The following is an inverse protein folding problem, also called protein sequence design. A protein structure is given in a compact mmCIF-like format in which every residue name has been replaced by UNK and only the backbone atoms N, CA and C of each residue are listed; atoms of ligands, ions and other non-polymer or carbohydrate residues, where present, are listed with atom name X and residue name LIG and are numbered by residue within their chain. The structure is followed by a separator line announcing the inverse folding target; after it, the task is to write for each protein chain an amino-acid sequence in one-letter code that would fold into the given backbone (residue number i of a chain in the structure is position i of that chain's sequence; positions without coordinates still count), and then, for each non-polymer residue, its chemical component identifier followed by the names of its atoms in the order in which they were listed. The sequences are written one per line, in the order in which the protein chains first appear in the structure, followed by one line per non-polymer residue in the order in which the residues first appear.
data_IF_650576050417
#
_entry.id   IF_650576050417
#
_cell.length_a   1.000
_cell.length_b   1.000
_cell.length_c   1.000
_cell.angle_alpha   90.00
_cell.angle_beta   90.00
_cell.angle_gamma   90.00
#
_symmetry.space_group_name_H-M   'P 1'
#
loop_
_entity.id
_entity.type
_entity.pdbx_description
1 polymer ?
#
# COMPACT_ATOMS: atom_id res chain seq x y z
N UNK A 1 19.19 47.49 9.36
CA UNK A 1 18.23 47.20 9.89
C UNK A 1 18.11 44.99 9.05
N UNK A 2 18.56 44.23 9.45
CA UNK A 2 18.91 42.80 8.61
C UNK A 2 17.28 42.60 8.73
N UNK A 3 16.83 42.64 7.73
CA UNK A 3 15.34 42.10 7.49
C UNK A 3 15.72 40.37 8.34
N UNK A 4 14.45 39.54 8.93
CA UNK A 4 14.29 38.72 9.42
C UNK A 4 14.11 37.71 8.43
N UNK A 5 14.61 36.64 7.74
CA UNK A 5 13.86 35.94 6.86
C UNK A 5 12.57 35.66 7.12
N UNK A 6 11.56 36.21 6.31
CA UNK A 6 10.24 36.00 6.59
C UNK A 6 9.65 34.70 7.02
N UNK A 7 8.89 34.51 8.51
CA UNK A 7 8.38 33.09 8.93
C UNK A 7 7.75 32.25 8.13
N UNK A 8 7.08 32.86 6.94
CA UNK A 8 6.06 32.53 5.87
C UNK A 8 7.05 31.40 4.91
N UNK A 9 8.63 31.71 5.19
CA UNK A 9 9.52 30.40 3.68
C UNK A 9 9.27 29.42 4.28
N UNK A 10 9.24 28.87 5.72
CA UNK A 10 9.12 27.33 6.28
C UNK A 10 7.85 27.11 6.45
N UNK A 11 6.40 27.60 5.75
CA UNK A 11 5.75 26.54 5.42
C UNK A 11 5.52 26.04 4.75
N UNK A 12 4.27 24.97 4.61
CA UNK A 12 3.93 24.35 3.23
C UNK A 12 2.56 24.53 3.00
N UNK A 13 3.07 25.26 1.15
CA UNK A 13 1.69 25.71 0.54
C UNK A 13 0.90 24.65 0.32
N UNK A 14 -0.43 24.53 0.31
CA UNK A 14 -0.98 23.63 -0.55
C UNK A 14 -1.91 24.48 -1.73
N UNK A 15 -1.73 23.83 -2.61
CA UNK A 15 -2.82 24.24 -4.33
C UNK A 15 -3.69 22.65 -4.75
N UNK A 16 -5.02 22.88 -4.82
CA UNK A 16 -5.73 22.11 -5.31
C UNK A 16 -5.19 22.67 -6.61
N UNK A 17 -5.82 20.98 -7.73
CA UNK A 17 -5.47 21.01 -8.64
C UNK A 17 -6.49 20.37 -9.76
N UNK A 18 -7.50 20.97 -10.11
CA UNK A 18 -8.54 20.36 -10.84
C UNK A 18 -8.06 19.86 -11.81
N UNK A 19 -8.60 18.61 -12.58
CA UNK A 19 -8.74 18.26 -13.45
C UNK A 19 -8.87 18.74 -14.53
N UNK A 20 -8.42 18.92 -16.18
CA UNK A 20 -8.85 20.18 -17.02
C UNK A 20 -10.03 19.80 -17.15
N UNK A 21 -10.79 20.42 -17.54
CA UNK A 21 -12.73 20.54 -17.80
C UNK A 21 -11.91 19.59 -19.13
N UNK A 22 -13.00 18.38 -19.59
CA UNK A 22 -13.32 17.71 -20.49
C UNK A 22 -13.64 18.52 -21.46
N UNK A 23 -12.51 18.63 -22.40
CA UNK A 23 -13.04 19.42 -23.89
C UNK A 23 -13.73 18.91 -24.54
N UNK A 24 -15.36 19.82 -24.13
CA UNK A 24 -16.71 19.38 -25.21
C UNK A 24 -16.23 19.15 -26.83
N UNK A 25 -15.48 19.55 -27.21
CA UNK A 25 -15.29 19.45 -28.60
C UNK A 25 -14.59 18.16 -28.99
N UNK A 26 -15.46 17.39 -29.07
CA UNK A 26 -15.39 16.81 -30.35
C UNK A 26 -16.77 15.89 -30.51
N UNK A 27 -17.82 16.90 -31.20
CA UNK A 27 -18.59 16.29 -32.23
C UNK A 27 -18.34 14.65 -32.89
N UNK A 28 -19.08 13.71 -32.54
CA UNK A 28 -18.92 12.61 -33.03
C UNK A 28 -18.47 12.53 -34.61
N UNK A 29 -17.81 12.60 -34.99
CA UNK A 29 -17.59 12.35 -36.24
C UNK A 29 -18.42 10.94 -36.69
N UNK A 30 -19.88 10.71 -37.41
CA UNK A 30 -20.39 9.56 -37.93
C UNK A 30 -19.01 9.09 -38.71
N UNK A 31 -17.95 8.87 -38.49
CA UNK A 31 -17.70 7.56 -40.03
C UNK A 31 -17.96 6.60 -39.87
N UNK A 32 -19.44 5.98 -40.60
CA UNK A 32 -19.69 5.02 -40.79
C UNK A 32 -19.22 4.67 -41.80
N UNK A 33 -18.39 3.61 -41.03
CA UNK A 33 -17.48 2.51 -42.81
C UNK A 33 -18.59 1.37 -42.83
N UNK A 34 -18.52 0.95 -43.87
CA UNK A 34 -19.17 -0.18 -44.30
C UNK A 34 -19.41 -1.24 -43.96
N UNK A 35 -19.20 -1.60 -42.67
CA UNK A 35 -18.85 -2.93 -42.60
C UNK A 35 -19.94 -2.98 -41.33
N UNK A 36 -20.42 -2.23 -40.84
CA UNK A 36 -21.65 -2.51 -39.46
C UNK A 36 -21.01 -2.88 -38.16
N UNK A 37 -19.71 -2.32 -37.91
CA UNK A 37 -19.12 -2.53 -36.32
C UNK A 37 -19.36 -1.40 -36.02
N UNK A 38 -20.02 -2.03 -35.06
CA UNK A 38 -20.00 -0.11 -33.69
C UNK A 38 -18.72 -0.14 -32.60
N UNK A 39 -18.01 0.46 -32.93
CA UNK A 39 -16.56 0.42 -31.93
C UNK A 39 -17.34 1.19 -30.94
N UNK A 40 -17.49 0.48 -29.95
CA UNK A 40 -17.76 1.20 -28.60
C UNK A 40 -16.79 2.51 -28.24
N UNK A 41 -17.28 3.55 -28.23
CA UNK A 41 -16.62 4.70 -27.69
C UNK A 41 -16.13 4.98 -26.61
N UNK A 42 -14.93 3.94 -25.51
CA UNK A 42 -14.80 3.69 -24.37
C UNK A 42 -14.51 5.46 -23.72
N UNK A 43 -15.93 5.85 -23.20
CA UNK A 43 -15.48 7.45 -22.49
C UNK A 43 -14.01 7.47 -21.92
N UNK A 44 -13.41 8.45 -21.52
CA UNK A 44 -12.22 8.69 -21.26
C UNK A 44 -12.37 9.35 -20.14
N UNK A 45 -11.83 7.83 -19.35
CA UNK A 45 -11.99 8.23 -17.72
C UNK A 45 -11.35 9.29 -17.34
N UNK A 46 -11.99 9.91 -16.37
CA UNK A 46 -11.74 12.05 -16.33
C UNK A 46 -9.74 11.76 -15.03
N UNK A 47 -9.22 13.06 -15.43
CA UNK A 47 -7.90 12.86 -14.74
C UNK A 47 -8.52 13.15 -13.36
N UNK A 48 -7.75 12.05 -12.50
CA UNK A 48 -7.73 12.24 -11.06
C UNK A 48 -7.23 14.04 -10.45
N UNK A 49 -8.38 14.21 -9.66
CA UNK A 49 -7.88 15.72 -8.60
C UNK A 49 -6.58 15.78 -8.07
N UNK A 50 -5.66 16.57 -8.05
CA UNK A 50 -4.56 16.59 -7.40
C UNK A 50 -4.28 17.94 -6.05
N UNK A 51 -3.21 17.53 -5.21
CA UNK A 51 -2.92 18.03 -4.82
C UNK A 51 -1.50 18.58 -4.81
N UNK A 52 -0.83 20.44 -4.78
CA UNK A 52 0.14 20.00 -4.85
C UNK A 52 1.10 20.53 -3.47
N UNK A 53 2.22 20.29 -2.73
CA UNK A 53 2.55 20.72 -1.94
C UNK A 53 3.69 21.38 -1.81
N UNK A 54 4.22 22.58 -1.59
CA UNK A 54 5.50 23.56 -1.38
C UNK A 54 6.02 23.84 -0.08
N UNK A 55 6.94 23.93 -0.43
CA UNK A 55 8.65 24.53 0.57
C UNK A 55 9.46 25.08 -0.06
N UNK A 56 9.62 25.88 0.24
CA UNK A 56 10.15 27.17 -0.81
C UNK A 56 10.27 27.09 -2.38
N UNK A 57 11.30 26.55 -2.98
CA UNK A 57 11.60 26.12 -4.72
C UNK A 57 10.81 24.35 -4.51
N UNK A 58 11.12 24.03 -3.42
CA UNK A 58 10.52 22.36 -3.36
C UNK A 58 9.31 22.40 -3.63
N UNK A 59 8.89 21.33 -4.55
CA UNK A 59 7.29 20.70 -4.75
C UNK A 59 6.86 19.32 -4.94
N UNK A 60 5.93 19.09 -4.26
CA UNK A 60 5.71 17.37 -4.70
C UNK A 60 4.32 17.18 -4.75
N UNK A 61 3.64 16.57 -6.05
CA UNK A 61 1.97 16.28 -6.70
C UNK A 61 2.15 15.03 -6.14
N UNK A 62 0.58 14.65 -5.74
CA UNK A 62 0.09 13.57 -4.74
C UNK A 62 -1.62 13.85 -5.95
N UNK A 63 -2.27 12.78 -5.81
CA UNK A 63 -3.58 12.52 -5.69
C UNK A 63 -4.43 13.16 -5.00
N UNK A 64 -5.49 13.91 -5.16
CA UNK A 64 -6.15 14.11 -3.79
C UNK A 64 -6.79 12.85 -2.68
N UNK A 65 -7.49 12.13 -2.92
CA UNK A 65 -7.79 10.64 -2.37
C UNK A 65 -6.38 10.36 -1.56
N UNK A 66 -4.96 10.82 -2.26
CA UNK A 66 -3.78 10.07 -1.54
C UNK A 66 -3.33 10.93 -0.40
N UNK A 67 -3.50 12.24 -0.85
CA UNK A 67 -3.39 13.52 0.28
C UNK A 67 -4.98 13.35 1.40
N UNK A 68 -5.61 12.94 1.38
CA UNK A 68 -6.70 12.67 2.25
C UNK A 68 -6.63 11.22 3.22
N UNK A 69 -5.93 10.09 2.67
CA UNK A 69 -5.64 9.46 2.81
C UNK A 69 -4.11 9.28 4.34
N UNK A 70 -3.68 10.82 3.85
CA UNK A 70 -2.11 11.15 4.60
C UNK A 70 -2.86 11.60 5.86
N UNK A 71 -3.90 12.49 5.21
CA UNK A 71 -4.98 13.01 6.66
C UNK A 71 -5.34 11.92 7.68
N UNK A 72 -6.14 10.97 6.88
CA UNK A 72 -6.67 9.52 7.94
C UNK A 72 -5.86 8.67 8.34
N UNK A 73 -4.41 8.77 8.09
CA UNK A 73 -3.72 7.98 8.69
C UNK A 73 -2.99 8.44 9.89
N UNK A 74 -2.76 10.24 10.10
CA UNK A 74 -2.28 11.27 10.93
C UNK A 74 -3.61 10.99 11.89
N UNK A 75 -4.17 11.02 11.70
CA UNK A 75 -5.34 10.97 13.11
C UNK A 75 -5.88 9.59 13.52
N UNK A 76 -5.29 8.76 12.92
CA UNK A 76 -5.33 7.50 13.37
C UNK A 76 -4.31 7.10 14.25
N UNK A 77 -3.33 7.65 13.59
CA UNK A 77 -1.69 7.09 14.35
C UNK A 77 -2.05 8.71 15.94
N UNK A 78 -2.60 9.89 16.07
CA UNK A 78 -2.62 10.53 16.82
C UNK A 78 -3.53 10.31 18.47
N UNK A 79 -4.79 9.11 17.61
CA UNK A 79 -5.78 8.64 18.30
C UNK A 79 -4.71 7.54 19.45
N UNK A 80 -4.36 6.83 18.77
CA UNK A 80 -3.33 5.29 19.09
C UNK A 80 -2.33 6.17 19.96
N UNK A 81 -2.12 7.15 20.06
CA UNK A 81 -0.87 7.59 20.85
C UNK A 81 -1.68 8.46 21.86
N UNK A 82 -2.49 8.27 22.06
CA UNK A 82 -3.47 9.13 23.22
C UNK A 82 -3.48 10.64 23.20
N UNK A 83 -2.92 11.42 21.85
CA UNK A 83 -3.25 12.48 21.63
C UNK A 83 -4.16 13.34 21.88
N UNK A 84 -5.17 12.81 20.85
CA UNK A 84 -6.32 13.53 20.89
C UNK A 84 -7.49 12.82 22.15
N UNK A 85 -7.66 13.44 22.92
CA UNK A 85 -8.62 12.86 24.80
C UNK A 85 -9.97 12.83 24.14
N UNK A 86 -10.57 13.23 22.58
CA UNK A 86 -11.51 13.29 22.74
C UNK A 86 -12.17 12.21 22.28
N UNK A 87 -13.46 11.50 22.83
CA UNK A 87 -13.99 9.68 22.31
C UNK A 87 -14.66 10.32 21.07
N UNK A 88 -14.78 10.26 19.76
CA UNK A 88 -15.12 10.41 18.98
C UNK A 88 -15.48 8.88 18.75
N UNK A 89 -16.79 8.88 18.72
CA UNK A 89 -17.95 7.50 18.60
C UNK A 89 -17.69 6.90 17.14
N UNK A 90 -17.02 5.56 16.86
CA UNK A 90 -16.28 4.74 16.25
C UNK A 90 -17.58 4.34 14.55
N UNK A 91 -18.77 4.68 15.16
CA UNK A 91 -19.78 4.88 14.57
C UNK A 91 -19.74 6.25 13.62
N UNK A 92 -18.46 7.23 13.43
CA UNK A 92 -19.04 8.37 12.82
C UNK A 92 -19.42 8.13 11.32
N UNK A 93 -20.46 8.90 10.87
CA UNK A 93 -20.90 9.18 9.60
C UNK A 93 -19.67 9.09 8.42
N UNK A 94 -19.91 8.75 7.24
CA UNK A 94 -18.59 8.99 6.18
C UNK A 94 -18.62 10.70 6.03
N UNK A 95 -19.47 11.47 5.81
CA UNK A 95 -19.31 13.18 6.14
C UNK A 95 -18.81 13.91 7.18
N UNK A 96 -18.82 12.92 8.39
CA UNK A 96 -17.95 13.42 9.56
C UNK A 96 -16.44 12.99 9.52
N UNK A 97 -16.12 12.12 8.95
CA UNK A 97 -14.96 11.42 8.54
C UNK A 97 -14.21 12.68 7.60
N UNK A 98 -15.11 13.05 6.64
CA UNK A 98 -14.76 14.14 5.41
C UNK A 98 -14.47 14.96 6.38
N UNK A 99 -15.73 15.62 7.25
CA UNK A 99 -15.02 17.05 8.01
C UNK A 99 -13.75 17.23 8.86
N UNK A 100 -13.69 16.09 9.42
CA UNK A 100 -12.29 15.70 10.31
C UNK A 100 -11.31 15.93 9.19
N UNK A 101 -11.34 15.30 8.05
CA UNK A 101 -10.50 15.21 7.39
C UNK A 101 -9.84 16.39 6.52
N UNK A 102 -10.41 17.23 6.16
CA UNK A 102 -10.59 18.79 5.71
C UNK A 102 -9.92 19.68 6.93
N UNK A 103 -10.06 19.30 8.05
CA UNK A 103 -9.50 20.19 9.23
C UNK A 103 -8.31 19.97 9.72
N UNK A 104 -7.50 18.86 9.12
CA UNK A 104 -6.01 18.31 9.07
C UNK A 104 -5.32 19.43 8.24
N UNK A 105 -6.10 19.77 6.90
CA UNK A 105 -5.23 20.77 6.35
C UNK A 105 -4.84 22.08 6.86
N UNK A 106 -5.53 22.71 8.14
CA UNK A 106 -5.46 23.56 8.30
C UNK A 106 -3.65 23.27 9.58
N UNK A 107 -3.23 21.86 9.77
CA UNK A 107 -2.27 21.66 10.74
C UNK A 107 -0.70 22.22 9.81
N UNK A 108 -0.11 22.38 10.70
CA UNK A 108 0.67 23.11 9.70
C UNK A 108 2.31 21.46 10.57
N UNK A 109 1.98 20.76 11.35
CA UNK A 109 2.54 19.47 11.67
C UNK A 109 2.44 18.65 10.41
N UNK A 110 0.94 18.29 10.17
CA UNK A 110 0.65 17.45 9.36
C UNK A 110 1.29 17.81 7.55
N UNK A 111 0.83 18.80 7.27
CA UNK A 111 1.49 19.50 5.79
C UNK A 111 2.89 19.05 6.09
N UNK A 112 3.84 19.71 7.01
CA UNK A 112 5.13 19.49 6.80
C UNK A 112 5.59 17.90 6.92
N UNK A 113 4.52 16.76 7.83
CA UNK A 113 5.08 15.37 7.65
C UNK A 113 4.19 14.94 6.36
N UNK A 114 3.42 15.29 6.10
CA UNK A 114 2.79 15.00 3.90
C UNK A 114 3.91 15.08 3.24
N UNK A 115 4.50 16.83 3.39
CA UNK A 115 5.62 16.76 2.14
C UNK A 115 6.54 15.93 2.74
N UNK A 116 7.27 16.02 3.52
CA UNK A 116 8.57 15.12 3.98
C UNK A 116 8.42 13.73 3.46
N UNK A 117 7.48 12.54 4.10
CA UNK A 117 6.92 11.50 3.55
C UNK A 117 6.70 11.50 1.47
N UNK A 118 6.24 12.88 1.23
CA UNK A 118 6.05 12.62 -0.15
C UNK A 118 7.28 12.74 -0.95
N UNK A 119 7.62 13.88 -0.45
CA UNK A 119 9.29 14.34 -0.89
C UNK A 119 10.07 12.63 -0.89
N UNK A 120 10.69 12.70 0.11
CA UNK A 120 11.02 11.02 0.18
C UNK A 120 11.19 9.95 -0.33
N UNK A 121 9.30 9.61 -0.69
CA UNK A 121 9.09 8.54 -1.81
C UNK A 121 9.51 9.09 -3.48
N UNK A 122 9.08 10.51 -3.71
CA UNK A 122 9.64 10.85 -4.79
C UNK A 122 11.05 10.93 -5.01
N UNK A 123 11.93 11.21 -3.77
CA UNK A 123 13.22 11.10 -4.28
C UNK A 123 13.79 9.35 -4.06
N UNK A 124 13.33 8.58 -3.63
CA UNK A 124 13.54 7.22 -3.62
C UNK A 124 13.09 6.54 -4.77
N UNK A 125 12.06 6.91 -5.60
CA UNK A 125 11.81 6.56 -7.15
C UNK A 125 12.13 7.33 -8.24
N UNK A 126 13.60 7.86 -7.41
CA UNK A 126 14.65 8.45 -8.60
C UNK A 126 14.03 9.76 -8.84
N UNK A 127 13.22 10.87 -8.91
CA UNK A 127 13.06 11.70 -8.93
C UNK A 127 11.84 12.20 -10.30
N UNK A 128 11.71 11.53 -11.24
CA UNK A 128 10.80 11.52 -12.25
C UNK A 128 9.40 10.45 -11.49
N UNK A 129 8.96 11.20 -11.22
CA UNK A 129 7.20 10.38 -10.87
C UNK A 129 6.40 9.99 -12.21
N UNK A 130 6.54 10.57 -12.87
CA UNK A 130 5.59 9.84 -14.12
C UNK A 130 6.39 8.98 -14.95
N UNK A 131 7.78 8.72 -14.88
CA UNK A 131 8.63 7.81 -15.53
C UNK A 131 9.07 6.65 -14.26
N UNK A 132 9.47 6.92 -13.39
CA UNK A 132 9.87 6.28 -12.52
C UNK A 132 8.58 5.47 -11.22
N UNK A 133 9.20 4.76 -10.36
CA UNK A 133 7.66 4.27 -9.32
C UNK A 133 7.38 3.11 -10.07
N UNK A 134 7.64 1.40 -9.59
CA UNK A 134 6.75 0.20 -10.04
C UNK A 134 8.15 -0.65 -9.33
N UNK A 135 9.29 -0.36 -8.56
CA UNK A 135 9.83 -1.62 -8.06
C UNK A 135 9.00 -2.57 -7.13
N UNK A 136 8.25 -1.80 -6.65
CA UNK A 136 7.45 -2.11 -5.27
C UNK A 136 6.27 -2.16 -5.53
N UNK A 137 4.94 -2.93 -5.90
CA UNK A 137 3.74 -2.76 -5.93
C UNK A 137 2.70 -3.74 -4.95
N UNK A 138 1.54 -3.15 -4.77
CA UNK A 138 0.63 -3.04 -3.75
C UNK A 138 -0.65 -4.30 -4.34
N UNK A 139 -1.16 -5.22 -3.26
CA UNK A 139 -2.12 -6.22 -3.92
C UNK A 139 -3.47 -4.76 -4.24
N UNK A 140 -4.28 -5.34 -4.44
CA UNK A 140 -5.63 -5.22 -4.88
C UNK A 140 -6.64 -5.17 -3.48
N UNK A 141 -7.94 -4.61 -3.37
CA UNK A 141 -8.11 -4.28 -2.14
C UNK A 141 -9.11 -5.40 -1.98
N UNK A 142 -9.68 -6.63 -2.84
CA UNK A 142 -9.96 -7.72 -2.35
C UNK A 142 -9.06 -9.21 -1.64
N UNK A 143 -7.41 -8.66 -2.59
CA UNK A 143 -7.17 -9.70 -1.36
C UNK A 143 -6.74 -9.04 -0.04
N UNK A 144 -6.38 -7.91 0.05
CA UNK A 144 -6.68 -7.51 1.57
C UNK A 144 -7.58 -7.97 2.30
N UNK A 145 -8.93 -7.78 1.76
CA UNK A 145 -10.14 -7.77 2.46
C UNK A 145 -10.20 -9.28 3.23
N UNK A 146 -9.54 -10.47 2.44
CA UNK A 146 -9.52 -11.81 2.14
C UNK A 146 -8.81 -11.95 3.77
N UNK A 147 -7.64 -11.19 3.78
CA UNK A 147 -6.58 -11.14 4.25
C UNK A 147 -6.80 -11.41 5.96
N UNK A 148 -7.58 -9.86 5.62
CA UNK A 148 -7.69 -9.34 6.79
C UNK A 148 -9.10 -9.77 7.83
N UNK A 149 -10.09 -9.71 6.82
CA UNK A 149 -11.57 -10.59 7.50
C UNK A 149 -11.97 -11.91 7.45
N UNK A 150 -11.31 -12.37 6.70
CA UNK A 150 -11.18 -14.32 6.79
C UNK A 150 -10.30 -14.42 7.59
N UNK A 151 -10.28 -15.94 7.70
CA UNK A 151 -9.65 -16.90 8.76
C UNK A 151 -8.17 -16.37 9.65
N UNK A 152 -7.08 -15.67 8.36
CA UNK A 152 -5.94 -15.29 8.24
C UNK A 152 -6.17 -14.12 9.26
N UNK A 153 -6.73 -12.99 9.61
CA UNK A 153 -6.84 -11.99 10.43
C UNK A 153 -5.42 -11.32 10.33
N UNK A 154 -5.04 -10.99 9.19
CA UNK A 154 -3.59 -10.24 8.56
C UNK A 154 -4.07 -8.50 9.49
N UNK A 155 -3.26 -8.33 10.37
CA UNK A 155 -3.61 -6.84 10.94
C UNK A 155 -2.54 -5.73 10.47
N UNK A 156 -1.49 -6.49 10.10
CA UNK A 156 -0.46 -4.98 9.32
C UNK A 156 0.34 -5.81 8.01
N UNK A 157 0.86 -5.20 7.25
CA UNK A 157 1.38 -5.05 6.17
C UNK A 157 2.84 -4.79 6.38
N UNK A 158 3.99 -5.26 6.00
CA UNK A 158 5.28 -5.65 6.88
C UNK A 158 6.52 -4.93 5.18
N UNK A 159 5.68 -4.86 4.66
CA UNK A 159 6.68 -3.99 3.08
C UNK A 159 5.45 -3.15 2.71
N UNK A 160 5.27 -1.75 3.28
CA UNK A 160 4.80 -0.45 2.08
C UNK A 160 5.10 0.41 2.52
N UNK A 161 4.59 1.61 2.68
CA UNK A 161 4.24 3.35 3.06
C UNK A 161 2.87 3.98 2.62
N UNK A 162 3.25 5.00 3.63
CA UNK A 162 1.86 5.37 3.97
C UNK A 162 1.21 5.87 2.64
N UNK A 163 1.17 5.81 1.25
CA UNK A 163 1.08 6.19 0.12
C UNK A 163 0.08 4.76 -0.97
N UNK A 164 1.10 3.47 -0.50
CA UNK A 164 0.44 2.17 -0.92
C UNK A 164 -0.19 1.33 0.27
N UNK A 165 0.03 1.43 1.50
CA UNK A 165 -0.56 0.77 2.36
C UNK A 165 -2.04 0.47 2.31
N UNK A 166 -2.71 -0.77 2.77
CA UNK A 166 -4.02 -0.77 2.87
C UNK A 166 -4.40 -0.77 4.40
N UNK A 167 -3.51 -1.15 5.47
CA UNK A 167 -4.04 -0.50 6.48
C UNK A 167 -3.68 0.06 7.13
N UNK A 168 -3.85 0.62 8.32
CA UNK A 168 -2.97 1.65 9.19
C UNK A 168 -2.01 1.16 10.02
N UNK A 169 -1.32 0.02 10.23
CA UNK A 169 -0.77 0.04 11.14
C UNK A 169 0.11 -1.27 10.01
N UNK A 170 1.61 -0.83 9.18
CA UNK A 170 2.40 -1.08 8.85
C UNK A 170 3.88 -1.10 8.98
N UNK A 171 5.02 -1.82 8.07
CA UNK A 171 6.24 -1.43 8.21
C UNK A 171 6.40 -0.84 6.78
N UNK A 172 7.93 -0.18 7.48
CA UNK A 172 8.20 0.76 5.80
C UNK A 172 9.80 1.01 5.91
N UNK A 173 10.12 1.35 4.57
CA UNK A 173 11.57 1.51 4.81
C UNK A 173 11.94 3.19 5.33
N UNK A 174 10.82 4.19 5.77
CA UNK A 174 11.93 5.16 5.91
C UNK A 174 10.90 5.99 7.35
N UNK A 175 11.22 5.20 7.89
CA UNK A 175 10.74 5.48 9.91
C UNK A 175 10.51 6.94 9.49
N UNK A 176 12.03 7.58 9.54
CA UNK A 176 12.04 8.99 9.74
C UNK A 176 10.56 10.09 9.76
N UNK A 177 10.32 9.56 8.46
CA UNK A 177 9.03 10.51 7.63
C UNK A 177 7.85 9.54 7.65
N UNK A 178 7.76 8.41 7.84
CA UNK A 178 6.24 7.62 7.60
C UNK A 178 6.06 7.39 9.17
N UNK A 179 6.26 7.08 10.34
CA UNK A 179 6.00 7.19 11.73
C UNK A 179 4.78 7.94 11.33
N UNK A 180 5.23 8.95 11.50
CA UNK A 180 3.67 9.95 11.91
C UNK A 180 1.98 9.39 11.01
N UNK A 181 2.15 8.21 9.72
CA UNK A 181 1.39 7.88 9.29
C UNK A 181 0.99 6.54 9.74
N UNK A 182 1.47 5.85 10.46
CA UNK A 182 1.48 4.46 11.16
C UNK A 182 2.55 3.39 10.94
N UNK A 183 3.81 3.97 10.56
CA UNK A 183 4.80 3.12 9.84
C UNK A 183 5.29 2.73 11.40
N UNK A 184 5.45 1.18 11.63
CA UNK A 184 6.20 0.53 12.60
C UNK A 184 7.86 0.67 12.18
N UNK A 185 8.43 1.38 11.30
CA UNK A 185 9.66 1.08 10.63
C UNK A 185 10.06 -0.03 9.95
N UNK A 186 11.66 -0.41 9.77
CA UNK A 186 11.70 -1.63 8.94
C UNK A 186 11.31 -2.60 9.21
N UNK A 187 10.73 -3.77 8.44
CA UNK A 187 10.26 -4.98 8.50
C UNK A 187 11.94 -5.81 9.13
N UNK A 188 13.02 -5.43 8.61
CA UNK A 188 14.38 -5.91 9.46
C UNK A 188 14.77 -5.57 10.61
N UNK A 189 13.94 -4.77 11.42
CA UNK A 189 13.95 -4.44 12.93
C UNK A 189 12.67 -4.70 12.93
N UNK A 190 11.88 -5.20 12.83
CA UNK A 190 10.66 -5.23 13.39
C UNK A 190 10.56 -6.84 14.32
N UNK A 191 10.59 -6.75 15.54
CA UNK A 191 10.16 -7.95 16.23
C UNK A 191 8.73 -8.33 16.89
N UNK A 192 7.97 -8.76 15.85
CA UNK A 192 6.75 -9.02 16.28
C UNK A 192 7.13 -10.47 17.39
N UNK A 193 6.25 -10.64 18.26
CA UNK A 193 6.06 -11.79 19.60
C UNK A 193 5.22 -12.71 18.67
N UNK A 194 3.76 -12.20 18.85
CA UNK A 194 2.28 -12.63 18.55
C UNK A 194 1.69 -11.68 16.94
N UNK A 195 1.15 -12.53 16.16
CA UNK A 195 0.29 -11.96 15.45
C UNK A 195 0.02 -12.55 14.08
N UNK A 196 -0.92 -11.99 13.34
CA UNK A 196 -0.48 -12.42 11.50
C UNK A 196 -0.58 -11.18 10.88
N UNK A 197 0.62 -11.22 9.75
CA UNK A 197 0.94 -10.27 8.95
C UNK A 197 0.91 -10.58 7.29
N UNK A 198 0.95 -9.72 6.36
CA UNK A 198 1.39 -9.63 5.05
C UNK A 198 2.40 -9.21 4.71
N UNK A 199 3.41 -10.00 4.19
CA UNK A 199 4.80 -10.11 3.49
C UNK A 199 4.87 -10.26 2.37
N UNK A 200 4.70 -9.04 1.35
CA UNK A 200 4.86 -8.54 0.11
C UNK A 200 6.02 -7.34 -0.26
N UNK A 201 7.83 -8.15 -0.18
CA UNK A 201 8.56 -7.52 -0.35
C UNK A 201 8.57 -7.30 -1.71
N UNK A 202 9.85 -5.94 -1.44
CA UNK A 202 10.01 -5.81 -3.26
C UNK A 202 10.87 -7.26 -3.86
N UNK A 203 10.65 -7.09 -5.49
CA UNK A 203 10.18 -8.53 -6.14
C UNK A 203 12.16 -8.56 -6.38
N UNK A 204 12.92 -8.27 -5.50
CA UNK A 204 14.82 -8.57 -5.57
C UNK A 204 15.06 -9.67 -4.95
N UNK A 205 15.23 -10.76 -5.98
CA UNK A 205 15.96 -12.11 -5.34
C UNK A 205 16.80 -11.92 -3.62
N UNK A 206 17.83 -11.03 -3.30
CA UNK A 206 18.66 -10.98 -2.54
C UNK A 206 17.59 -10.71 -1.20
N UNK A 207 16.68 -9.37 -1.44
CA UNK A 207 15.51 -8.61 -0.94
C UNK A 207 14.91 -10.04 -0.07
N UNK A 208 14.00 -10.89 -1.13
CA UNK A 208 13.67 -12.14 -0.80
C UNK A 208 14.00 -13.54 -0.41
N UNK A 209 15.41 -13.36 -0.09
CA UNK A 209 16.16 -14.26 0.46
C UNK A 209 16.47 -13.53 1.31
N UNK A 210 16.57 -12.65 2.35
CA UNK A 210 16.68 -11.72 3.68
C UNK A 210 15.48 -12.14 4.10
N UNK A 211 14.30 -11.43 3.81
CA UNK A 211 13.07 -12.00 3.86
C UNK A 211 13.00 -13.41 4.69
N UNK A 212 13.51 -14.48 4.01
CA UNK A 212 13.11 -16.05 4.44
C UNK A 212 13.63 -15.82 5.42
N UNK A 213 15.07 -15.61 5.33
CA UNK A 213 15.86 -15.93 6.46
C UNK A 213 15.44 -15.38 7.76
N UNK A 214 14.88 -14.32 7.42
CA UNK A 214 14.31 -13.65 8.72
C UNK A 214 12.76 -14.05 9.47
N UNK A 215 12.11 -14.59 8.28
CA UNK A 215 10.82 -15.12 8.82
C UNK A 215 10.91 -16.33 9.68
N UNK A 216 11.99 -17.40 9.32
CA UNK A 216 12.30 -18.19 9.95
C UNK A 216 13.12 -18.50 11.17
N UNK A 217 14.03 -17.07 11.64
CA UNK A 217 14.38 -16.64 13.09
C UNK A 217 12.87 -16.32 13.55
N UNK A 218 11.74 -15.46 13.33
CA UNK A 218 11.09 -14.88 14.02
C UNK A 218 9.89 -15.84 14.54
N UNK A 219 10.00 -17.16 13.44
CA UNK A 219 9.47 -18.03 13.55
C UNK A 219 9.49 -19.21 14.93
N UNK A 220 10.69 -19.54 14.41
CA UNK A 220 11.91 -20.16 15.44
C UNK A 220 11.17 -19.56 16.88
N UNK A 221 11.62 -18.37 16.86
CA UNK A 221 11.81 -17.86 18.52
C UNK A 221 10.10 -18.08 19.05
N UNK A 222 9.46 -17.75 18.07
CA UNK A 222 7.52 -18.10 18.67
C UNK A 222 7.45 -18.97 18.92
N UNK A 223 7.84 -20.22 17.95
CA UNK A 223 7.90 -21.51 18.40
C UNK A 223 8.34 -22.42 20.02
N UNK A 224 9.09 -21.46 19.79
CA UNK A 224 10.21 -21.73 21.08
C UNK A 224 9.11 -21.50 22.28
N UNK A 225 9.15 -19.54 22.12
CA UNK A 225 7.71 -19.56 23.11
C UNK A 225 6.57 -20.43 22.69
N UNK A 226 6.29 -20.93 22.19
CA UNK A 226 4.70 -21.43 22.32
C UNK A 226 3.59 -20.26 21.89
N UNK A 227 4.22 -19.22 21.16
CA UNK A 227 3.41 -17.68 20.29
C UNK A 227 2.65 -18.05 19.32
N UNK A 228 1.59 -17.72 18.80
CA UNK A 228 0.98 -17.53 18.01
C UNK A 228 1.53 -16.60 16.56
N UNK A 229 2.21 -16.88 15.78
CA UNK A 229 2.82 -16.08 15.11
C UNK A 229 2.48 -16.57 13.79
N UNK A 230 1.92 -15.72 12.21
CA UNK A 230 1.78 -16.34 11.11
C UNK A 230 2.31 -14.82 10.17
N UNK A 231 2.91 -15.66 8.98
CA UNK A 231 3.18 -14.73 8.21
C UNK A 231 2.66 -15.69 6.54
N UNK A 232 1.78 -14.31 5.75
CA UNK A 232 1.11 -14.77 4.53
C UNK A 232 2.62 -14.08 3.67
N UNK A 233 3.40 -14.67 2.51
CA UNK A 233 4.01 -14.21 1.91
C UNK A 233 3.61 -13.90 0.72
N UNK A 234 3.78 -13.17 0.13
CA UNK A 234 3.98 -12.85 -1.52
C UNK A 234 4.54 -12.68 -2.08
N UNK A 235 5.33 -13.49 -2.98
CA UNK A 235 6.44 -13.28 -3.89
C UNK A 235 6.04 -13.88 -5.25
N UNK A 236 6.87 -13.48 -6.60
CA UNK A 236 6.73 -14.73 -7.43
C UNK A 236 7.07 -15.47 -7.31
N UNK A 237 6.46 -16.27 -8.57
CA UNK A 237 6.64 -18.10 -8.58
C UNK A 237 8.23 -18.25 -9.22
N UNK A 238 8.99 -18.50 -8.15
CA UNK A 238 10.59 -19.07 -8.84
C UNK A 238 11.01 -19.94 -8.27
N UNK A 239 10.26 -21.21 -8.69
CA UNK A 239 11.19 -22.42 -8.62
C UNK A 239 12.36 -22.40 -9.01
N UNK A 240 13.49 -23.71 -8.25
CA UNK A 240 14.87 -23.78 -7.94
C UNK A 240 15.67 -22.50 -7.79
N UNK A 241 14.97 -21.05 -7.72
CA UNK A 241 15.48 -19.40 -7.32
C UNK A 241 15.50 -19.91 -5.54
N UNK A 242 16.86 -20.03 -5.28
CA UNK A 242 17.38 -19.62 -3.72
C UNK A 242 16.52 -19.05 -2.57
N UNK A 243 15.54 -17.87 -3.28
CA UNK A 243 14.90 -17.10 -2.70
C UNK A 243 13.48 -18.04 -1.96
N UNK A 244 13.44 -18.09 -3.31
CA UNK A 244 11.74 -18.67 -3.16
C UNK A 244 11.98 -19.94 -2.70
N UNK A 245 12.91 -21.09 -2.81
CA UNK A 245 13.11 -22.28 -2.23
C UNK A 245 13.04 -21.94 -0.75
N UNK A 246 14.11 -20.84 -0.39
CA UNK A 246 14.01 -21.23 1.60
C UNK A 246 12.24 -20.79 1.83
N UNK A 247 11.90 -20.28 1.03
CA UNK A 247 10.26 -19.87 1.79
C UNK A 247 9.56 -21.30 1.31
N UNK A 248 9.61 -21.65 0.62
CA UNK A 248 8.66 -23.24 -0.03
C UNK A 248 9.70 -24.36 0.79
N UNK A 249 10.63 -24.23 1.30
CA UNK A 249 11.20 -25.47 2.01
C UNK A 249 11.48 -25.33 3.61
N UNK A 250 10.82 -24.06 4.01
CA UNK A 250 10.48 -23.86 5.51
C UNK A 250 9.84 -24.98 6.16
N UNK A 251 10.12 -25.18 7.39
CA UNK A 251 9.25 -26.22 8.01
C UNK A 251 8.43 -25.75 8.68
N UNK A 252 7.55 -24.33 8.54
CA UNK A 252 6.76 -23.72 9.50
C UNK A 252 5.58 -23.38 8.29
N UNK A 253 6.23 -23.82 6.90
CA UNK A 253 4.95 -23.72 5.75
C UNK A 253 4.07 -24.81 5.74
N UNK A 254 2.69 -24.03 6.25
CA UNK A 254 1.36 -25.24 6.52
C UNK A 254 0.80 -25.76 5.31
N UNK A 255 0.88 -25.54 4.04
CA UNK A 255 0.19 -26.51 3.03
C UNK A 255 1.42 -25.88 1.56
N UNK A 256 1.32 -26.18 0.62
CA UNK A 256 1.15 -26.15 -0.75
C UNK A 256 1.58 -24.30 -0.84
N UNK A 257 2.32 -24.23 -1.53
CA UNK A 257 2.17 -22.69 -2.25
C UNK A 257 1.04 -22.68 -3.17
N UNK A 258 -0.01 -21.20 -3.02
CA UNK A 258 -1.04 -21.01 -3.55
C UNK A 258 -0.45 -20.35 -4.91
N UNK A 259 -0.63 -20.88 -6.13
CA UNK A 259 0.08 -20.13 -7.15
C UNK A 259 -0.97 -19.80 -8.51
N UNK A 260 -0.80 -18.48 -8.54
CA UNK A 260 -1.86 -17.34 -9.12
C UNK A 260 -1.16 -17.07 -10.41
N UNK A 261 -1.39 -17.71 -11.75
CA UNK A 261 -0.79 -17.12 -13.00
C UNK A 261 -0.60 -15.62 -13.38
N UNK A 262 -0.11 -15.46 -13.82
CA UNK A 262 0.56 -14.03 -14.45
C UNK A 262 -0.56 -13.08 -15.42
N UNK A 263 -1.34 -14.11 -15.97
CA UNK A 263 -2.41 -13.90 -16.80
C UNK A 263 -4.01 -13.47 -15.71
N UNK A 264 -3.81 -14.07 -14.64
CA UNK A 264 -5.17 -14.24 -13.76
C UNK A 264 -4.97 -13.03 -13.35
N UNK A 265 -4.14 -12.09 -13.19
CA UNK A 265 -4.05 -10.97 -11.79
C UNK A 265 -3.23 -9.87 -12.16
N UNK A 266 -3.49 -8.47 -11.49
CA UNK A 266 -2.95 -7.35 -11.53
C UNK A 266 -2.73 -7.05 -10.27
N UNK A 267 -1.43 -6.14 -10.44
CA UNK A 267 -1.16 -5.62 -9.22
C UNK A 267 -1.63 -4.03 -8.71
N UNK A 268 -1.33 -3.50 -7.86
CA UNK A 268 -1.51 -1.68 -7.80
C UNK A 268 -0.07 -1.17 -7.76
N UNK A 269 0.00 -0.51 -8.84
CA UNK A 269 1.18 0.07 -8.98
C UNK A 269 1.97 0.89 -7.86
N UNK A 270 3.09 0.67 -7.40
CA UNK A 270 3.51 1.46 -5.96
C UNK A 270 3.64 3.23 -6.17
N UNK A 271 3.44 3.43 -7.40
CA UNK A 271 3.20 5.53 -7.82
C UNK A 271 1.78 5.60 -8.04
N UNK A 272 0.87 4.55 -7.57
CA UNK A 272 -0.93 5.05 -7.54
C UNK A 272 -0.98 6.35 -6.94
N UNK A 273 -0.12 7.09 -6.43
CA UNK A 273 -0.45 8.10 -5.77
C UNK A 273 0.13 9.16 -6.43
N UNK A 274 0.61 8.73 -7.72
CA UNK A 274 1.01 10.35 -8.78
C UNK A 274 0.50 9.56 -10.39
N UNK A 275 0.66 8.28 -10.49
CA UNK A 275 0.15 7.89 -11.58
C UNK A 275 -1.42 7.76 -12.30
N UNK A 276 -2.07 7.66 -13.20
CA UNK A 276 -3.51 7.91 -13.23
C UNK A 276 -4.15 6.56 -13.73
N UNK A 277 -3.45 5.74 -14.16
CA UNK A 277 -3.10 3.79 -14.40
C UNK A 277 -2.76 3.57 -13.34
N UNK A 278 -3.60 2.88 -12.38
CA UNK A 278 -2.79 2.52 -11.20
C UNK A 278 -2.95 0.48 -10.97
N UNK A 279 -3.77 0.19 -12.13
CA UNK A 279 -3.20 -1.42 -12.03
C UNK A 279 -1.81 -1.50 -13.14
N UNK A 280 -1.19 -2.52 -12.54
CA UNK A 280 0.05 -2.94 -13.34
C UNK A 280 -0.44 -4.42 -13.37
N UNK A 281 0.02 -4.89 -14.73
CA UNK A 281 -0.20 -6.33 -15.14
C UNK A 281 0.86 -7.32 -14.46
N UNK A 282 0.46 -8.22 -14.02
CA UNK A 282 2.26 -9.57 -13.26
C UNK A 282 2.67 -9.22 -14.21
N UNK A 283 4.44 -9.40 -13.90
CA UNK A 283 4.83 -9.82 -15.14
C UNK A 283 5.32 -11.52 -14.85
N UNK A 284 5.08 -12.25 -13.96
CA UNK A 284 4.93 -13.73 -13.54
C UNK A 284 4.10 -13.98 -12.86
N UNK A 285 4.10 -15.31 -12.46
CA UNK A 285 3.26 -15.90 -11.48
C UNK A 285 3.68 -15.68 -10.65
N UNK A 286 2.56 -15.29 -9.95
CA UNK A 286 2.69 -15.23 -7.88
C UNK A 286 2.62 -16.52 -7.36
N UNK A 287 3.12 -16.58 -6.21
CA UNK A 287 2.98 -17.70 -5.27
C UNK A 287 2.45 -16.88 -3.49
N UNK A 288 1.82 -17.61 -2.73
CA UNK A 288 1.39 -17.24 -1.73
C UNK A 288 1.60 -18.46 -0.67
N UNK A 289 2.39 -18.33 0.23
CA UNK A 289 3.06 -18.97 1.29
C UNK A 289 2.38 -18.64 2.36
N UNK A 290 2.15 -19.65 3.19
CA UNK A 290 1.53 -19.46 4.71
C UNK A 290 2.24 -20.11 5.59
N UNK A 291 3.42 -19.22 5.92
CA UNK A 291 4.51 -19.89 7.31
C UNK A 291 4.14 -19.32 8.29
N UNK A 292 3.41 -19.94 9.72
CA UNK A 292 3.07 -20.32 11.18
C UNK A 292 3.52 -21.51 11.62
N UNK A 293 3.66 -21.02 12.98
CA UNK A 293 4.10 -21.58 13.81
C UNK A 293 2.98 -22.59 14.53
N UNK A 294 3.00 -23.50 15.31
CA UNK A 294 1.87 -24.72 15.42
C UNK A 294 0.65 -23.80 16.30
N UNK A 295 0.94 -22.87 16.84
CA UNK A 295 -0.16 -22.19 17.70
C UNK A 295 -0.54 -21.23 16.96
N UNK A 296 0.66 -20.62 15.71
CA UNK A 296 -0.62 -20.09 14.56
C UNK A 296 -0.97 -20.68 13.43
N UNK A 297 -0.72 -21.67 13.23
CA UNK A 297 -1.49 -22.90 12.34
C UNK A 297 -2.99 -22.91 12.94
N UNK A 298 -3.23 -22.91 14.30
CA UNK A 298 -4.64 -23.50 14.94
C UNK A 298 -5.06 -21.99 14.86
N UNK A 299 -4.80 -20.61 14.69
CA UNK A 299 -5.19 -20.00 15.34
C UNK A 299 -5.93 -18.66 13.75
N UNK A 300 -4.47 -19.05 12.76
CA UNK A 300 -4.59 -18.49 11.74
C UNK A 300 -4.80 -19.08 10.28
N UNK A 301 -5.83 -20.08 10.38
CA UNK A 301 -6.46 -21.22 9.40
C UNK A 301 -5.95 -20.92 8.20
N UNK A 302 -5.51 -21.41 7.33
CA UNK A 302 -5.32 -21.39 6.02
C UNK A 302 -6.10 -22.49 5.10
N UNK A 303 -7.55 -22.61 5.29
CA UNK A 303 -8.37 -23.56 4.89
C UNK A 303 -8.34 -23.40 3.22
N UNK A 304 -9.22 -24.64 2.77
CA UNK A 304 -9.29 -24.50 1.36
C UNK A 304 -10.20 -23.62 0.86
N UNK A 305 -11.50 -22.93 1.82
CA UNK A 305 -12.09 -22.07 1.26
C UNK A 305 -11.04 -20.42 1.17
N UNK A 306 -10.87 -20.29 1.98
CA UNK A 306 -9.27 -19.14 1.67
C UNK A 306 -8.34 -19.10 0.56
N UNK A 307 -7.92 -20.59 0.57
CA UNK A 307 -7.45 -20.64 -0.53
C UNK A 307 -7.97 -20.06 -2.43
N UNK A 308 -9.09 -20.60 -2.05
CA UNK A 308 -10.12 -20.39 -3.29
C UNK A 308 -11.06 -18.93 -2.97
N UNK A 309 -11.03 -18.03 -2.09
CA UNK A 309 -10.95 -16.88 -2.12
C UNK A 309 -10.08 -16.15 -2.32
N UNK A 310 -8.85 -16.43 -2.13
CA UNK A 310 -7.84 -15.77 -2.53
C UNK A 310 -7.41 -15.53 -3.68
N UNK A 311 -7.31 -17.10 -4.75
CA UNK A 311 -7.19 -16.85 -6.34
C UNK A 311 -8.87 -16.04 -6.63
N UNK A 312 -9.82 -16.39 -6.28
CA UNK A 312 -10.94 -15.12 -6.74
C UNK A 312 -10.83 -14.16 -6.50
N UNK A 313 -10.04 -13.81 -5.82
CA UNK A 313 -9.76 -12.44 -5.41
C UNK A 313 -8.55 -11.57 -6.34
N UNK A 314 -7.54 -12.27 -6.32
CA UNK A 314 -6.72 -12.04 -7.10
C UNK A 314 -6.90 -11.84 -8.44
N UNK A 315 -7.88 -12.48 -8.76
CA UNK A 315 -8.50 -12.43 -10.28
C UNK A 315 -9.47 -11.01 -10.78
N UNK A 316 -8.99 -10.01 -11.63
CA UNK A 316 -9.04 -9.02 -12.16
C UNK A 316 -11.09 -8.47 -12.10
N UNK A 317 -11.16 -8.18 -11.24
CA UNK A 317 -13.11 -7.74 -11.22
C UNK A 317 -12.75 -7.21 -12.51
N UNK A 318 -13.94 -7.61 -13.69
CA UNK A 318 -14.04 -6.57 -14.89
C UNK A 318 -14.44 -5.43 -14.30
#
# INVERSE_FOLDING_TARGET
AAEAPARDAARVQVERLDPPAANDKQTPREDADASGSFRSIRAKVPAPARVRLRLGQAKVELRAEHFQKLARLWRSRRRAAGWDSETVDATSDVSVAKISDDACYGDARFLRAAFACSARVVAAQGGMHRVAGGHHAALHGAVFDVLKYGPLRVEAELFASPLNCRYDVFCSAHADVDAPFGSLGSFFAFEPKDGSFEVNPPFESDVVLAVARRLERLLKDAEARNDALSFTVITPYWPKRAAWEALNKSAFRTRAPVVVAARDHFYVDGAQHCKRKTHKPASCDTSVLFLQTSRGREKYVATDETVEALRAAFRPTR
#
